data_IF_367535364743
#
_entry.id   IF_367535364743
#
_cell.length_a   1.000
_cell.length_b   1.000
_cell.length_c   1.000
_cell.angle_alpha   90.00
_cell.angle_beta   90.00
_cell.angle_gamma   90.00
#
_symmetry.space_group_name_H-M   'P 1'
#
loop_
_entity.id
_entity.type
_entity.pdbx_description
1 polymer ?
#
# COMPACT_ATOMS: atom_id res chain seq x y z
N UNK A 1 -6.92 -29.28 -25.46
CA UNK A 1 -7.23 -28.81 -26.46
C UNK A 1 -6.28 -29.40 -28.05
N UNK A 2 -6.43 -29.42 -28.90
CA UNK A 2 -5.93 -30.59 -30.04
C UNK A 2 -5.10 -29.06 -30.06
N UNK A 3 -4.01 -28.73 -30.74
CA UNK A 3 -3.31 -27.90 -30.89
C UNK A 3 -3.77 -27.59 -32.98
N UNK A 4 -4.13 -27.12 -33.07
CA UNK A 4 -4.41 -26.69 -34.97
C UNK A 4 -2.70 -26.75 -35.50
N UNK A 5 -3.13 -27.88 -36.54
CA UNK A 5 -1.35 -27.61 -37.01
C UNK A 5 -1.37 -26.22 -38.68
N UNK A 6 0.01 -25.57 -38.30
CA UNK A 6 -0.12 -24.81 -39.62
C UNK A 6 -0.89 -24.57 -40.64
N UNK A 7 -0.90 -26.05 -41.15
CA UNK A 7 -1.56 -26.55 -42.54
C UNK A 7 -2.72 -27.19 -42.66
N UNK A 8 -3.63 -26.78 -41.08
CA UNK A 8 -5.07 -27.60 -41.46
C UNK A 8 -5.96 -25.89 -41.61
N UNK A 9 -7.21 -26.48 -41.19
CA UNK A 9 -8.51 -25.73 -42.04
C UNK A 9 -8.39 -24.68 -40.69
N UNK A 10 -8.89 -23.24 -40.66
CA UNK A 10 -8.65 -22.18 -39.65
C UNK A 10 -9.98 -22.43 -38.78
N UNK A 11 -9.94 -22.24 -37.84
CA UNK A 11 -11.05 -22.78 -36.82
C UNK A 11 -12.16 -20.91 -36.78
N UNK A 12 -11.93 -20.02 -37.70
CA UNK A 12 -12.60 -18.91 -37.68
C UNK A 12 -13.61 -18.98 -38.97
N UNK A 13 -13.66 -20.21 -39.90
CA UNK A 13 -14.65 -20.75 -40.55
C UNK A 13 -14.72 -20.02 -41.93
N UNK A 14 -13.33 -19.82 -42.16
CA UNK A 14 -12.68 -18.92 -43.44
C UNK A 14 -12.80 -19.87 -45.04
N UNK A 15 -12.67 -20.78 -44.55
CA UNK A 15 -12.15 -22.09 -45.92
C UNK A 15 -10.79 -21.93 -46.03
N UNK A 16 -9.85 -21.27 -45.25
CA UNK A 16 -8.56 -21.19 -45.80
C UNK A 16 -7.77 -22.33 -44.47
N UNK A 17 -5.96 -22.60 -45.18
CA UNK A 17 -5.73 -22.81 -44.14
C UNK A 17 -5.04 -22.15 -42.98
N UNK A 18 -4.84 -22.35 -42.10
CA UNK A 18 -4.51 -21.64 -40.74
C UNK A 18 -2.93 -20.71 -41.30
N UNK A 19 -2.43 -20.73 -41.93
CA UNK A 19 -1.22 -20.06 -41.81
C UNK A 19 -1.42 -19.24 -42.82
N UNK A 20 -2.61 -19.64 -43.43
CA UNK A 20 -3.00 -17.70 -44.67
C UNK A 20 -4.36 -16.84 -43.65
N UNK A 21 -4.93 -17.52 -42.64
CA UNK A 21 -5.84 -16.86 -42.06
C UNK A 21 -5.53 -16.56 -40.64
N UNK A 22 -5.66 -17.20 -39.57
CA UNK A 22 -5.65 -16.58 -38.52
C UNK A 22 -4.07 -16.58 -37.46
N UNK A 23 -3.42 -17.66 -37.96
CA UNK A 23 -1.97 -17.93 -37.73
C UNK A 23 -1.40 -16.66 -36.82
N UNK A 24 -0.85 -15.64 -38.09
CA UNK A 24 -0.50 -14.66 -37.71
C UNK A 24 -1.09 -13.59 -36.82
N UNK A 25 -2.49 -13.71 -36.91
CA UNK A 25 -3.13 -12.67 -35.73
C UNK A 25 -3.14 -13.56 -34.39
N UNK A 26 -2.99 -14.85 -34.44
CA UNK A 26 -3.08 -15.67 -32.93
C UNK A 26 -1.69 -15.22 -32.62
N UNK A 27 -0.71 -15.64 -33.09
CA UNK A 27 0.87 -15.39 -33.09
C UNK A 27 0.70 -14.00 -32.36
N UNK A 28 0.18 -12.32 -33.06
CA UNK A 28 0.34 -11.21 -32.34
C UNK A 28 -0.47 -11.03 -31.06
N UNK A 29 -1.45 -12.25 -31.00
CA UNK A 29 -2.36 -12.29 -29.46
C UNK A 29 -1.70 -13.06 -28.41
N UNK A 30 -0.77 -13.75 -29.20
CA UNK A 30 0.31 -14.96 -28.04
C UNK A 30 1.58 -13.74 -27.42
N UNK A 31 1.81 -13.04 -28.12
CA UNK A 31 2.95 -12.64 -27.87
C UNK A 31 2.58 -10.95 -27.57
N UNK A 32 1.81 -10.83 -27.28
CA UNK A 32 1.13 -10.05 -25.94
C UNK A 32 1.16 -8.60 -26.31
N UNK A 33 1.29 -8.27 -27.51
CA UNK A 33 1.05 -6.57 -27.59
C UNK A 33 -0.36 -6.59 -28.39
N UNK A 34 -1.36 -6.08 -27.55
CA UNK A 34 -2.65 -5.93 -27.79
C UNK A 34 -2.42 -4.09 -28.09
N UNK A 35 -2.55 -4.07 -29.57
CA UNK A 35 -3.06 -2.73 -30.46
C UNK A 35 -4.12 -2.53 -29.71
N UNK A 36 -4.54 -1.87 -28.92
CA UNK A 36 -5.63 -1.52 -28.68
C UNK A 36 -7.15 -0.82 -30.05
N UNK A 37 -8.09 -0.95 -29.82
CA UNK A 37 -8.97 -0.65 -30.67
C UNK A 37 -8.98 0.87 -30.92
N UNK A 38 -8.95 1.84 -31.98
CA UNK A 38 -9.40 3.02 -32.01
C UNK A 38 -11.09 3.34 -30.97
N UNK A 39 -10.81 4.06 -29.48
CA UNK A 39 -11.64 4.08 -28.79
C UNK A 39 -11.69 3.97 -27.30
N UNK A 40 -10.90 2.64 -27.10
CA UNK A 40 -10.61 2.41 -26.31
C UNK A 40 -9.40 3.29 -25.37
N UNK A 41 -9.28 3.98 -24.75
CA UNK A 41 -8.52 5.02 -24.16
C UNK A 41 -7.22 3.84 -23.28
N UNK A 42 -6.19 3.75 -23.59
CA UNK A 42 -4.97 2.55 -22.75
C UNK A 42 -5.45 3.54 -21.81
N UNK A 43 -5.37 2.65 -20.74
CA UNK A 43 -5.25 2.83 -19.49
C UNK A 43 -4.46 3.64 -18.87
N UNK A 44 -4.35 4.78 -18.31
CA UNK A 44 -3.24 5.73 -18.19
C UNK A 44 -2.27 4.80 -17.26
N UNK A 45 -1.13 4.90 -17.70
CA UNK A 45 0.58 4.45 -16.98
C UNK A 45 0.00 4.92 -15.75
N UNK A 46 -0.27 6.28 -15.02
CA UNK A 46 -0.52 6.27 -13.30
C UNK A 46 -1.03 5.03 -12.69
N UNK A 47 -2.21 4.51 -13.56
CA UNK A 47 -3.22 3.78 -13.21
C UNK A 47 -2.84 2.58 -12.85
N UNK A 48 -1.81 2.49 -13.92
CA UNK A 48 -1.03 0.89 -13.47
C UNK A 48 0.06 1.05 -12.17
N UNK A 49 0.79 1.92 -11.68
CA UNK A 49 1.51 1.95 -10.64
C UNK A 49 0.59 2.30 -9.53
N UNK A 50 -0.86 2.52 -9.49
CA UNK A 50 -1.54 3.09 -8.20
C UNK A 50 -2.12 1.72 -8.21
N UNK A 51 -2.62 0.75 -8.95
CA UNK A 51 -2.93 -0.68 -8.89
C UNK A 51 -1.82 -1.78 -8.68
N UNK A 52 -0.45 -1.58 -9.02
CA UNK A 52 0.65 -2.07 -8.75
C UNK A 52 1.22 -1.94 -7.11
N UNK A 53 0.38 -0.69 -6.26
CA UNK A 53 0.96 -0.09 -5.15
C UNK A 53 -0.41 -1.06 -4.28
N UNK A 54 -1.12 -1.04 -4.84
CA UNK A 54 -2.60 -1.83 -4.71
C UNK A 54 -2.56 -3.02 -4.04
N UNK A 55 -1.88 -3.84 -5.26
CA UNK A 55 -1.44 -5.56 -5.15
C UNK A 55 -0.36 -5.09 -4.21
N UNK A 56 0.71 -4.48 -3.98
CA UNK A 56 1.94 -4.16 -3.03
C UNK A 56 1.27 -4.19 -1.41
N UNK A 57 0.10 -3.37 -1.40
CA UNK A 57 -0.76 -3.41 0.13
C UNK A 57 -1.39 -4.89 0.42
N UNK A 58 -2.20 -5.30 -0.11
CA UNK A 58 -2.22 -6.70 -0.55
C UNK A 58 -1.71 -7.69 -0.37
N UNK A 59 -0.82 -8.05 -0.66
CA UNK A 59 0.39 -8.90 -0.38
C UNK A 59 1.35 -8.63 0.42
N UNK A 60 1.64 -7.48 0.89
CA UNK A 60 2.10 -7.11 2.09
C UNK A 60 1.36 -7.50 3.49
N UNK A 61 -0.21 -7.48 3.03
CA UNK A 61 -0.82 -8.42 4.54
C UNK A 61 -0.85 -9.70 4.81
N UNK A 62 -0.62 -10.46 3.37
CA UNK A 62 -0.28 -12.14 3.87
C UNK A 62 1.00 -12.44 3.96
N UNK A 63 2.32 -11.53 4.11
CA UNK A 63 3.56 -11.86 4.43
C UNK A 63 3.95 -11.22 5.80
N UNK A 64 2.79 -10.78 6.37
CA UNK A 64 3.07 -9.76 7.96
C UNK A 64 2.73 -10.66 8.93
N UNK A 65 3.71 -10.48 10.14
CA UNK A 65 3.72 -11.14 11.44
C UNK A 65 2.46 -10.59 11.99
N UNK A 66 1.28 -11.64 12.33
CA UNK A 66 0.58 -11.10 12.86
C UNK A 66 0.39 -11.63 14.30
N UNK A 67 -0.25 -11.03 15.65
CA UNK A 67 -0.35 -11.56 16.70
C UNK A 67 -1.42 -12.23 16.85
N UNK A 68 -2.76 -11.59 16.33
CA UNK A 68 -3.72 -11.90 16.72
C UNK A 68 -4.74 -11.71 15.14
N UNK A 69 -5.72 -12.67 14.72
CA UNK A 69 -6.54 -12.74 13.39
C UNK A 69 -7.17 -11.34 12.91
N UNK A 70 -7.82 -11.04 14.21
CA UNK A 70 -9.15 -9.90 14.37
C UNK A 70 -8.15 -8.95 14.03
N UNK A 71 -6.71 -8.52 14.08
CA UNK A 71 -5.75 -7.15 14.08
C UNK A 71 -5.54 -7.23 12.20
N UNK A 72 -5.53 -8.45 11.97
CA UNK A 72 -5.37 -8.73 9.91
C UNK A 72 -6.46 -8.43 9.56
N UNK A 73 -7.77 -8.53 10.45
CA UNK A 73 -9.06 -8.60 9.25
C UNK A 73 -9.66 -7.63 9.20
N UNK A 74 -8.94 -6.17 10.29
CA UNK A 74 -9.07 -5.14 10.57
C UNK A 74 -8.56 -4.64 9.30
N UNK A 75 -7.31 -4.95 9.36
CA UNK A 75 -6.36 -4.50 8.40
C UNK A 75 -6.79 -4.60 7.28
N UNK A 76 -7.33 -5.76 6.51
CA UNK A 76 -7.10 -6.32 5.11
C UNK A 76 -8.79 -5.74 5.12
N UNK A 77 -9.60 -5.42 5.79
CA UNK A 77 -10.78 -4.55 5.52
C UNK A 77 -10.67 -2.97 5.57
N UNK A 78 -10.23 -2.23 6.42
CA UNK A 78 -10.15 -1.12 6.80
C UNK A 78 -8.99 -0.26 5.12
N UNK A 79 -7.95 -1.18 5.24
CA UNK A 79 -7.05 0.03 4.28
C UNK A 79 -7.62 -0.39 2.65
N UNK A 80 -7.88 -1.16 2.06
CA UNK A 80 -8.78 -1.06 1.02
C UNK A 80 -9.69 -0.76 0.73
N UNK A 81 -10.20 -0.03 2.07
CA UNK A 81 -12.02 0.95 2.09
C UNK A 81 -11.07 2.22 1.91
N UNK A 82 -10.22 2.57 2.72
CA UNK A 82 -9.45 4.08 3.11
C UNK A 82 -9.35 4.22 1.46
N UNK A 83 -8.29 3.44 0.70
CA UNK A 83 -8.37 3.42 -0.92
C UNK A 83 -9.42 3.51 -1.68
N UNK A 84 -10.20 3.06 -1.49
CA UNK A 84 -11.64 3.51 -2.21
C UNK A 84 -12.30 4.28 -2.26
N UNK A 85 -13.07 4.96 -0.63
CA UNK A 85 -13.80 5.97 0.04
C UNK A 85 -13.15 7.04 -0.74
N UNK A 86 -11.69 7.55 -0.21
CA UNK A 86 -10.83 8.69 -0.80
C UNK A 86 -10.29 8.98 -2.18
N UNK A 87 -10.75 7.77 -2.63
CA UNK A 87 -9.93 7.68 -4.31
C UNK A 87 -8.61 7.83 -4.78
N UNK A 88 -8.12 6.73 -3.99
CA UNK A 88 -6.36 7.38 -3.28
C UNK A 88 -5.97 7.01 -5.00
N UNK A 89 -4.95 7.59 -5.95
CA UNK A 89 -4.11 7.58 -6.86
C UNK A 89 -2.94 7.95 -7.25
N UNK A 90 -2.25 8.68 -6.13
CA UNK A 90 -1.45 9.23 -5.92
C UNK A 90 -0.24 8.18 -5.13
N UNK A 91 0.41 7.84 -5.60
CA UNK A 91 2.00 7.49 -5.36
C UNK A 91 2.49 8.03 -3.50
N UNK A 92 2.63 9.32 -3.53
CA UNK A 92 2.68 9.52 -1.89
C UNK A 92 1.56 9.23 -1.21
N UNK A 93 0.21 9.28 -1.93
CA UNK A 93 -1.06 9.19 -0.83
C UNK A 93 -1.42 7.42 -0.64
N UNK A 94 -0.76 6.58 -1.40
CA UNK A 94 -0.47 4.83 -1.37
C UNK A 94 0.24 4.88 -0.28
N UNK A 95 1.71 5.50 -0.57
CA UNK A 95 2.71 4.98 0.59
C UNK A 95 2.47 5.57 1.90
N UNK A 96 1.67 7.03 2.16
CA UNK A 96 1.34 7.30 3.37
C UNK A 96 0.19 6.32 4.34
N UNK A 97 -0.69 5.60 3.34
CA UNK A 97 -1.82 4.62 3.71
C UNK A 97 -0.72 3.48 3.91
N UNK A 98 0.00 3.08 2.92
CA UNK A 98 1.28 1.88 3.40
C UNK A 98 1.80 1.98 4.70
N UNK A 99 2.50 3.39 5.34
CA UNK A 99 3.20 3.52 6.18
C UNK A 99 2.47 3.41 7.21
N UNK A 100 1.18 4.01 7.12
CA UNK A 100 0.13 3.94 8.66
C UNK A 100 -0.39 2.18 8.65
N UNK A 101 -0.17 1.64 7.66
CA UNK A 101 -0.68 -0.12 8.13
C UNK A 101 0.52 -0.78 9.02
N UNK A 102 1.82 -0.72 8.41
CA UNK A 102 3.00 -0.81 9.10
C UNK A 102 3.02 -0.36 10.89
N UNK A 103 2.49 0.87 10.76
CA UNK A 103 2.61 1.25 12.05
C UNK A 103 1.52 0.73 13.02
N UNK A 104 0.10 0.10 12.45
CA UNK A 104 -1.06 -0.80 12.73
C UNK A 104 -0.37 -2.09 12.84
N UNK A 105 0.37 -2.53 11.91
CA UNK A 105 1.03 -3.87 12.05
C UNK A 105 1.72 -3.56 13.97
N UNK A 106 2.81 -2.91 13.65
CA UNK A 106 3.99 -2.59 14.75
C UNK A 106 3.20 -2.67 16.59
N UNK A 107 2.15 -1.47 16.02
CA UNK A 107 1.25 -1.26 17.77
C UNK A 107 0.98 -2.38 18.08
N UNK A 108 -0.08 -3.22 16.83
CA UNK A 108 -1.03 -4.32 17.49
C UNK A 108 -0.23 -5.75 17.94
N UNK A 109 1.03 -5.61 17.23
CA UNK A 109 1.86 -6.73 17.84
C UNK A 109 2.62 -6.09 19.24
N UNK A 110 3.08 -5.02 19.30
CA UNK A 110 3.67 -4.94 20.77
C UNK A 110 2.39 -4.12 22.20
N UNK A 111 1.06 -3.48 21.31
CA UNK A 111 0.36 -3.14 22.51
C UNK A 111 -0.29 -4.56 22.86
N UNK A 112 -0.81 -5.26 21.84
CA UNK A 112 -1.68 -6.26 21.08
C UNK A 112 -3.38 -5.75 21.86
N UNK A 113 -3.71 -4.96 21.06
CA UNK A 113 -5.17 -4.56 21.75
C UNK A 113 -6.04 -5.88 21.39
N UNK A 114 -7.45 -5.86 22.40
CA UNK A 114 -8.60 -6.62 23.00
C UNK A 114 -9.44 -5.68 22.47
N UNK A 115 -10.31 -6.01 21.41
CA UNK A 115 -11.56 -5.26 21.23
C UNK A 115 -12.75 -6.71 20.42
N UNK A 116 -13.96 -6.13 20.67
CA UNK A 116 -14.91 -6.72 20.38
C UNK A 116 -16.01 -6.74 19.01
N UNK A 117 -15.40 -4.98 18.91
CA UNK A 117 -15.87 -4.70 17.48
C UNK A 117 -14.58 -3.87 16.67
N UNK A 118 -14.62 -3.90 15.54
CA UNK A 118 -12.69 -3.46 14.81
C UNK A 118 -13.64 -1.61 14.84
N UNK A 119 -14.68 -1.52 14.69
CA UNK A 119 -14.90 0.33 14.99
C UNK A 119 -14.49 1.35 15.28
N UNK A 120 -13.85 0.50 16.85
CA UNK A 120 -13.25 1.48 17.72
C UNK A 120 -11.69 1.61 17.01
N UNK A 121 -11.15 0.92 16.57
CA UNK A 121 -9.73 1.13 15.81
C UNK A 121 -9.82 1.64 14.86
N UNK A 122 -11.06 0.68 13.80
CA UNK A 122 -11.15 0.99 12.59
C UNK A 122 -10.84 3.09 12.12
N UNK A 123 -12.15 3.42 13.27
CA UNK A 123 -12.41 5.09 12.73
C UNK A 123 -11.22 5.64 13.48
N UNK A 124 -9.92 5.28 14.52
CA UNK A 124 -8.86 5.79 15.02
C UNK A 124 -8.19 5.90 13.94
N UNK A 125 -7.77 4.40 13.11
CA UNK A 125 -6.98 4.69 11.65
C UNK A 125 -7.47 5.22 10.93
N UNK A 126 -8.57 5.36 10.26
CA UNK A 126 -9.41 6.11 9.22
C UNK A 126 -9.11 7.72 9.51
N UNK A 127 -9.11 8.20 10.69
CA UNK A 127 -8.83 9.64 11.32
C UNK A 127 -7.67 9.76 11.01
N UNK A 128 -6.38 9.23 11.20
CA UNK A 128 -5.23 9.04 11.12
C UNK A 128 -4.66 9.41 9.82
N UNK A 129 -5.40 8.05 9.00
CA UNK A 129 -4.93 8.45 7.61
C UNK A 129 -5.46 9.51 6.99
N UNK A 130 -6.55 10.46 7.30
CA UNK A 130 -7.65 11.19 6.65
C UNK A 130 -6.41 12.77 6.94
N UNK A 131 -5.53 12.38 8.19
CA UNK A 131 -4.59 13.88 8.71
C UNK A 131 -3.66 13.64 7.72
N UNK A 132 -2.83 11.99 7.42
CA UNK A 132 -1.70 12.34 6.89
C UNK A 132 -2.08 12.78 5.23
N UNK A 133 -3.11 12.21 4.82
CA UNK A 133 -3.84 12.53 3.58
C UNK A 133 -4.16 14.21 3.88
N UNK A 134 -4.30 14.90 4.31
CA UNK A 134 -4.33 16.37 4.14
C UNK A 134 -6.15 16.28 3.66
N UNK A 135 -7.23 15.41 4.10
CA UNK A 135 -8.17 15.34 3.75
C UNK A 135 -9.13 16.06 4.89
N UNK A 136 -10.02 16.69 4.75
CA UNK A 136 -10.63 17.56 6.03
C UNK A 136 -12.29 16.49 5.88
N UNK A 137 -11.84 15.62 6.83
CA UNK A 137 -13.47 15.46 7.64
C UNK A 137 -13.27 15.30 8.72
N UNK A 138 -14.52 15.35 9.22
CA UNK A 138 -14.55 15.40 11.10
C UNK A 138 -14.35 14.40 11.45
N UNK A 139 -14.34 14.51 12.77
CA UNK A 139 -14.12 13.14 13.79
C UNK A 139 -15.66 12.92 13.98
N UNK A 140 -16.31 13.75 14.02
CA UNK A 140 -18.01 13.43 14.21
C UNK A 140 -18.45 12.36 12.97
N UNK A 141 -17.94 12.57 11.58
CA UNK A 141 -18.27 12.20 10.77
C UNK A 141 -17.95 10.60 11.03
N UNK A 142 -16.29 10.27 10.82
CA UNK A 142 -15.45 9.02 10.70
C UNK A 142 -16.49 8.39 12.47
N UNK A 143 -16.48 8.83 13.13
CA UNK A 143 -17.01 7.83 14.43
C UNK A 143 -18.57 7.46 14.03
N UNK A 144 -19.53 8.58 13.34
CA UNK A 144 -20.80 7.84 12.83
C UNK A 144 -20.81 6.91 11.81
N UNK A 145 -19.67 7.02 10.70
CA UNK A 145 -19.45 5.64 9.63
C UNK A 145 -18.88 4.96 10.47
N UNK A 146 -18.35 4.55 11.53
CA UNK A 146 -17.98 3.16 12.18
C UNK A 146 -18.61 2.41 13.33
N UNK A 147 -19.67 3.45 13.64
CA UNK A 147 -20.87 3.42 14.76
C UNK A 147 -20.40 3.67 16.01
N UNK A 148 -19.10 4.43 16.35
CA UNK A 148 -18.70 4.82 17.75
C UNK A 148 -18.87 6.13 18.12
N UNK A 149 -18.97 5.90 19.29
CA UNK A 149 -18.88 7.51 20.08
C UNK A 149 -17.06 8.07 19.44
N UNK A 150 -17.53 9.46 19.22
CA UNK A 150 -16.24 10.42 19.04
C UNK A 150 -15.20 10.28 20.49
N UNK A 151 -15.15 9.74 21.57
CA UNK A 151 -14.73 9.83 22.39
C UNK A 151 -13.53 8.76 22.36
N UNK A 152 -14.68 7.59 21.93
CA UNK A 152 -13.30 5.98 21.71
C UNK A 152 -12.91 6.26 20.52
N UNK A 153 -13.18 7.20 20.01
CA UNK A 153 -12.14 7.30 18.36
C UNK A 153 -11.02 8.19 19.08
N UNK A 154 -11.33 8.93 19.71
CA UNK A 154 -10.39 10.06 20.05
C UNK A 154 -9.19 9.58 21.19
N UNK A 155 -9.78 8.84 22.20
CA UNK A 155 -8.92 7.80 22.71
C UNK A 155 -8.07 6.77 21.92
N UNK A 156 -8.73 6.21 21.11
CA UNK A 156 -7.94 4.93 20.37
C UNK A 156 -6.60 5.96 19.15
N UNK A 157 -7.40 6.92 18.51
CA UNK A 157 -6.26 7.83 17.82
C UNK A 157 -4.87 8.08 18.43
N UNK A 158 -5.25 8.29 19.88
CA UNK A 158 -4.22 8.89 20.98
C UNK A 158 -3.19 8.14 21.20
N UNK A 159 -3.92 6.78 21.31
CA UNK A 159 -2.88 5.43 21.77
C UNK A 159 -1.83 5.47 20.52
N UNK A 160 -2.67 5.46 19.47
CA UNK A 160 -1.75 5.20 18.01
C UNK A 160 -0.73 6.17 17.24
N UNK A 161 -1.33 7.24 18.20
CA UNK A 161 -0.21 8.55 17.89
C UNK A 161 0.43 8.49 18.58
N UNK A 162 1.13 8.46 20.03
CA UNK A 162 1.66 8.52 21.24
C UNK A 162 2.81 7.10 20.90
N UNK A 163 2.29 6.49 20.27
CA UNK A 163 2.96 5.28 19.60
C UNK A 163 4.00 5.56 18.39
N UNK A 164 2.95 6.14 17.12
CA UNK A 164 3.86 6.71 16.19
C UNK A 164 5.39 8.11 16.49
N UNK A 165 4.57 8.87 17.37
CA UNK A 165 6.02 9.41 18.12
C UNK A 165 6.98 9.16 18.69
N UNK A 166 6.82 8.15 19.44
CA UNK A 166 7.76 7.17 20.21
C UNK A 166 8.62 6.58 18.83
N UNK A 167 8.01 5.69 18.09
CA UNK A 167 8.98 5.15 16.74
C UNK A 167 9.67 6.44 16.48
N UNK A 168 9.28 8.06 16.18
CA UNK A 168 10.04 8.58 15.40
C UNK A 168 11.19 9.29 16.20
N UNK A 169 11.31 9.53 17.57
CA UNK A 169 12.13 9.60 18.75
C UNK A 169 13.37 8.68 18.97
N UNK A 170 12.40 7.10 18.69
CA UNK A 170 14.00 6.87 18.68
C UNK A 170 14.65 5.95 17.49
N UNK A 171 14.12 6.74 16.39
CA UNK A 171 14.89 6.73 14.74
C UNK A 171 16.17 7.42 14.59
N UNK A 172 15.64 8.72 15.72
CA UNK A 172 16.44 10.54 15.44
C UNK A 172 17.55 9.72 16.28
N UNK A 173 18.15 8.54 17.03
CA UNK A 173 19.19 8.34 17.96
C UNK A 173 20.32 7.78 17.23
N UNK A 174 19.74 7.36 16.52
CA UNK A 174 20.71 6.55 15.16
C UNK A 174 21.79 7.41 14.30
N UNK A 175 21.42 8.73 14.38
CA UNK A 175 22.28 9.92 13.32
C UNK A 175 23.32 10.76 14.59
N UNK A 176 23.56 10.62 15.26
CA UNK A 176 24.24 11.51 16.20
C UNK A 176 25.52 10.99 16.81
N UNK A 177 25.82 9.67 16.41
CA UNK A 177 27.46 8.98 17.13
C UNK A 177 28.38 9.29 15.53
N UNK A 178 28.51 9.44 14.81
CA UNK A 178 29.75 9.64 13.83
C UNK A 178 29.99 11.44 13.56
N UNK A 179 30.11 12.19 14.26
CA UNK A 179 30.72 13.53 14.38
C UNK A 179 31.36 14.16 15.89
N UNK A 180 32.49 13.20 16.28
CA UNK A 180 33.07 13.86 17.31
C UNK A 180 34.93 12.64 17.33
N UNK A 181 35.43 13.11 16.30
CA UNK A 181 36.91 12.85 15.96
C UNK A 181 37.64 14.08 15.45
N UNK A 182 37.61 15.33 15.92
CA UNK A 182 37.99 16.45 15.63
C UNK A 182 39.37 16.45 15.96
N UNK A 183 40.40 16.35 15.73
CA UNK A 183 41.56 17.42 15.86
C UNK A 183 42.11 17.74 16.91
N UNK A 184 43.01 17.18 17.91
CA UNK A 184 43.58 18.09 18.42
C UNK A 184 44.79 18.42 18.33
N UNK A 185 45.32 19.39 17.54
CA UNK A 185 46.81 19.86 17.10
C UNK A 185 47.06 20.09 18.45
N UNK A 186 48.75 19.72 18.76
CA UNK A 186 49.48 21.08 20.12
C UNK A 186 50.86 20.57 19.46
N UNK A 187 51.46 20.57 18.73
CA UNK A 187 53.02 21.28 18.13
C UNK A 187 53.28 21.82 19.71
N UNK A 188 54.46 21.64 19.98
CA UNK A 188 55.80 22.85 20.95
C UNK A 188 57.13 21.98 20.18
N UNK A 189 57.92 22.63 20.46
CA UNK A 189 59.35 22.64 19.67
C UNK A 189 60.24 22.08 21.07
N UNK A 190 61.47 21.89 20.84
CA UNK A 190 62.95 22.02 21.06
C UNK A 190 63.72 20.92 21.07
N UNK A 191 64.94 20.70 20.70
CA UNK A 191 65.68 21.60 20.80
C UNK A 191 66.93 20.80 21.57
N UNK A 192 68.26 19.64 20.90
CA UNK A 192 69.35 19.65 20.77
C UNK A 192 70.23 18.41 20.15
#
# INVERSE_FOLDING_TARGET
>A
MKKLGRNDLCHCGSGNKYKRCCLEKDQRTIQGKVIPFPGTRAASVPQQKADQLRQMIHDKLDWMDWNADEHRELAESLFPQICRDYELKSEEQLFQVFSLLIVWNNFSREANPKYRKPGGYASALEYIATSLLNISVTKSDIAKKHEVAVATLTRNSGQIQDFMDGIAASGDQLDSEDAEESHEDQDLSVGR
#
